data_IF_234180183595
#
_entry.id   IF_234180183595
#
_cell.length_a   1.000
_cell.length_b   1.000
_cell.length_c   1.000
_cell.angle_alpha   90.00
_cell.angle_beta   90.00
_cell.angle_gamma   90.00
#
_symmetry.space_group_name_H-M   'P 1'
#
loop_
_entity.id
_entity.type
_entity.pdbx_description
1 polymer ?
#
# COMPACT_ATOMS: atom_id res chain seq x y z
N UNK A 1 14.38 -11.50 -25.83
CA UNK A 1 14.26 -12.31 -25.06
C UNK A 1 13.14 -13.16 -25.71
N UNK A 2 12.93 -14.14 -24.98
CA UNK A 2 11.69 -14.93 -25.07
C UNK A 2 10.67 -15.61 -23.91
N UNK A 3 9.63 -15.21 -23.87
CA UNK A 3 8.80 -15.51 -22.77
C UNK A 3 8.50 -16.80 -23.06
N UNK A 4 8.92 -17.67 -21.72
CA UNK A 4 8.35 -18.95 -21.55
C UNK A 4 6.67 -19.09 -21.17
N UNK A 5 6.53 -18.87 -20.16
CA UNK A 5 5.58 -18.56 -18.96
C UNK A 5 5.33 -17.62 -18.30
N UNK A 6 4.55 -17.12 -17.87
CA UNK A 6 4.12 -16.13 -16.61
C UNK A 6 3.25 -16.98 -16.10
N UNK A 7 3.17 -16.35 -14.25
CA UNK A 7 1.94 -16.86 -13.35
C UNK A 7 0.91 -15.38 -13.40
N UNK A 8 0.39 -16.24 -13.03
CA UNK A 8 -0.94 -15.11 -12.70
C UNK A 8 -0.97 -14.73 -11.19
N UNK A 9 -0.77 -12.96 -11.13
CA UNK A 9 -0.48 -12.32 -10.05
C UNK A 9 -1.96 -12.41 -9.46
N UNK A 10 -2.21 -13.18 -8.34
CA UNK A 10 -3.97 -12.67 -7.61
C UNK A 10 -4.22 -11.33 -6.94
N UNK A 11 -5.09 -10.49 -7.37
CA UNK A 11 -5.22 -9.06 -6.92
C UNK A 11 -6.82 -9.04 -6.37
N UNK A 12 -6.94 -8.10 -5.29
CA UNK A 12 -7.93 -7.35 -4.64
C UNK A 12 -8.28 -6.18 -5.31
N UNK A 13 -9.67 -5.71 -5.26
CA UNK A 13 -10.18 -4.28 -5.03
C UNK A 13 -10.81 -3.71 -3.85
N UNK A 14 -10.20 -3.03 -3.51
CA UNK A 14 -10.31 -2.29 -1.94
C UNK A 14 -10.86 -0.64 -2.34
N UNK A 15 -11.70 -0.46 -1.04
CA UNK A 15 -11.79 1.09 -1.26
C UNK A 15 -11.02 1.47 -0.25
N UNK A 16 -10.58 2.49 -0.77
CA UNK A 16 -9.32 3.44 0.24
C UNK A 16 -10.20 5.11 0.13
N UNK A 17 -10.32 5.38 1.19
CA UNK A 17 -11.02 6.57 1.39
C UNK A 17 -11.46 7.15 0.00
N UNK A 18 -12.52 5.85 -0.07
CA UNK A 18 -13.25 6.21 -1.28
C UNK A 18 -13.08 6.44 -2.70
N UNK A 19 -11.82 6.28 -2.91
CA UNK A 19 -11.12 5.29 -3.95
C UNK A 19 -10.86 4.05 -4.05
N UNK A 20 -11.17 3.66 -5.61
CA UNK A 20 -11.14 2.21 -5.72
C UNK A 20 -9.39 1.93 -5.91
N UNK A 21 -9.02 1.10 -5.59
CA UNK A 21 -7.88 0.46 -5.52
C UNK A 21 -7.59 -0.89 -5.64
N UNK A 22 -6.60 -1.33 -6.92
CA UNK A 22 -6.21 -2.75 -7.54
C UNK A 22 -4.90 -2.92 -6.38
N UNK A 23 -4.86 -3.62 -5.48
CA UNK A 23 -3.93 -4.35 -4.85
C UNK A 23 -3.85 -5.59 -4.51
N UNK A 24 -2.35 -6.55 -4.44
CA UNK A 24 -2.18 -7.51 -4.25
C UNK A 24 -3.13 -8.38 -3.20
N UNK A 25 -3.84 -9.52 -3.55
CA UNK A 25 -4.39 -10.39 -3.08
C UNK A 25 -3.97 -10.50 -1.54
N UNK A 26 -2.48 -10.77 -1.22
CA UNK A 26 -1.90 -10.81 0.31
C UNK A 26 -1.85 -10.03 1.11
N UNK A 27 -2.41 -8.08 0.39
CA UNK A 27 -2.29 -7.48 1.11
C UNK A 27 -3.20 -7.28 2.34
N UNK A 28 -2.82 -7.15 3.52
CA UNK A 28 -3.34 -6.65 4.65
C UNK A 28 -3.35 -5.17 4.98
N UNK A 29 -2.86 -4.54 4.79
CA UNK A 29 -2.60 -3.04 4.84
C UNK A 29 -2.60 -2.01 4.00
N UNK A 30 -3.27 -1.26 4.33
CA UNK A 30 -2.69 0.17 3.07
C UNK A 30 -2.22 1.50 3.90
N UNK A 31 -1.44 2.67 3.49
CA UNK A 31 -1.20 3.55 4.44
C UNK A 31 -0.47 4.28 3.53
N UNK A 32 -0.67 6.18 3.51
CA UNK A 32 -0.34 6.96 2.38
C UNK A 32 0.81 7.78 2.89
N UNK A 33 2.08 8.12 2.45
CA UNK A 33 2.91 8.79 2.92
C UNK A 33 3.05 10.14 2.55
N UNK A 34 3.51 11.16 4.05
CA UNK A 34 3.55 12.59 3.42
C UNK A 34 3.22 13.03 2.39
N UNK A 35 3.97 12.51 1.39
CA UNK A 35 3.95 13.11 0.35
C UNK A 35 3.28 12.14 -0.65
N UNK A 36 1.81 11.69 -0.43
CA UNK A 36 0.68 11.06 -0.72
C UNK A 36 1.27 9.87 -1.60
N UNK A 37 1.88 9.16 -1.01
CA UNK A 37 2.41 8.22 -1.82
C UNK A 37 1.58 6.55 -1.05
N UNK A 38 0.67 6.16 -1.63
CA UNK A 38 -0.17 4.77 -0.53
C UNK A 38 1.04 3.77 -0.87
N UNK A 39 1.22 3.35 -0.41
CA UNK A 39 1.78 1.54 -0.29
C UNK A 39 0.89 0.53 0.38
N UNK A 40 1.18 -0.83 0.10
CA UNK A 40 0.46 -1.89 0.56
C UNK A 40 1.57 -2.77 0.80
N UNK A 41 0.97 -2.93 2.14
CA UNK A 41 1.38 -4.05 3.08
C UNK A 41 1.04 -5.40 3.25
N UNK A 42 1.70 -6.27 3.57
CA UNK A 42 1.51 -7.60 3.86
C UNK A 42 1.53 -7.83 5.57
N UNK A 43 1.95 -6.82 6.17
CA UNK A 43 1.58 -6.40 7.54
C UNK A 43 2.06 -5.21 8.13
N UNK A 44 1.44 -5.13 9.25
CA UNK A 44 1.18 -4.14 9.89
C UNK A 44 2.30 -3.25 9.90
N UNK A 45 2.49 -2.04 8.63
CA UNK A 45 3.51 -0.99 8.76
C UNK A 45 3.45 -0.27 9.83
N UNK A 46 4.84 0.56 10.39
CA UNK A 46 5.40 1.54 11.46
C UNK A 46 5.30 2.85 10.94
N UNK A 47 5.21 3.76 12.15
CA UNK A 47 4.73 4.99 11.77
C UNK A 47 6.40 5.42 11.55
N UNK A 48 6.93 5.97 10.87
CA UNK A 48 8.32 6.94 11.24
C UNK A 48 8.09 8.11 10.89
N UNK A 49 8.89 9.15 10.68
CA UNK A 49 9.09 10.70 10.61
C UNK A 49 8.03 11.26 9.57
N UNK A 50 8.27 11.13 8.28
CA UNK A 50 7.47 11.11 7.04
C UNK A 50 6.91 9.92 6.26
N UNK A 51 6.78 8.76 6.63
CA UNK A 51 6.50 7.37 5.92
C UNK A 51 5.75 6.52 6.99
N UNK A 52 5.39 5.67 6.50
CA UNK A 52 5.12 4.33 7.04
C UNK A 52 6.20 3.46 6.36
N UNK A 53 7.02 2.59 7.31
CA UNK A 53 7.84 1.70 7.15
C UNK A 53 7.20 0.45 7.16
N UNK A 54 7.47 -0.54 6.44
CA UNK A 54 7.18 -2.28 6.45
C UNK A 54 7.81 -2.56 7.91
N UNK A 55 7.15 -3.63 8.22
CA UNK A 55 7.67 -4.12 9.36
C UNK A 55 9.56 -4.79 9.18
N UNK A 56 9.27 -5.30 10.42
CA UNK A 56 10.81 -4.88 10.86
C UNK A 56 11.24 -6.53 10.35
N UNK A 57 10.31 -7.49 10.13
CA UNK A 57 10.13 -8.69 10.31
C UNK A 57 10.31 -8.96 8.68
N UNK A 58 9.26 -8.00 7.81
CA UNK A 58 8.79 -8.06 6.38
C UNK A 58 9.02 -6.45 5.82
N UNK A 59 10.12 -6.46 5.57
CA UNK A 59 10.51 -5.10 5.07
C UNK A 59 9.95 -4.76 3.54
N UNK A 60 9.35 -5.46 2.87
CA UNK A 60 8.64 -5.30 1.29
C UNK A 60 7.48 -4.53 1.72
N UNK A 61 7.28 -3.71 0.77
CA UNK A 61 5.91 -2.56 0.62
C UNK A 61 5.95 -2.52 -0.68
N UNK A 62 4.44 -2.48 -1.67
CA UNK A 62 4.22 -2.22 -3.08
C UNK A 62 3.52 -0.84 -2.96
N UNK A 63 3.98 0.16 -3.97
CA UNK A 63 3.67 1.33 -4.09
C UNK A 63 2.39 0.93 -4.89
N UNK A 64 1.14 1.61 -4.52
CA UNK A 64 0.12 1.65 -5.39
C UNK A 64 -0.64 2.46 -5.92
N UNK A 65 -0.30 4.07 -5.54
CA UNK A 65 -0.68 5.15 -6.01
C UNK A 65 -0.48 6.56 -5.66
N UNK A 66 -0.68 7.39 -6.06
CA UNK A 66 -0.29 8.81 -5.48
C UNK A 66 -1.73 9.53 -5.43
N UNK A 67 -1.71 10.08 -4.48
CA UNK A 67 -2.76 10.97 -4.11
C UNK A 67 -2.89 12.09 -3.69
N UNK A 68 -3.56 13.22 -3.85
CA UNK A 68 -3.58 14.29 -3.23
C UNK A 68 -4.27 14.23 -1.79
N UNK A 69 -3.15 14.35 -0.91
CA UNK A 69 -4.16 14.49 1.05
C UNK A 69 -5.31 15.17 1.10
N UNK A 70 -5.32 16.48 0.14
CA UNK A 70 -6.04 17.24 0.43
C UNK A 70 -6.05 18.23 2.28
N UNK A 71 -6.84 17.89 3.01
CA UNK A 71 -6.23 18.50 4.40
C UNK A 71 -6.10 16.98 5.12
N UNK A 72 -6.02 15.67 4.78
CA UNK A 72 -5.92 14.51 5.34
C UNK A 72 -4.67 14.28 6.11
N UNK A 73 -4.27 14.39 7.39
CA UNK A 73 -2.95 13.56 8.50
C UNK A 73 -2.68 12.23 7.74
N UNK A 74 -1.81 12.15 7.31
CA UNK A 74 -0.88 11.12 6.35
C UNK A 74 -0.92 10.24 7.81
N UNK A 75 -0.77 10.35 8.74
CA UNK A 75 -1.02 9.99 9.91
C UNK A 75 -1.94 9.03 10.08
N UNK A 76 -3.22 9.56 9.81
CA UNK A 76 -4.24 8.58 9.80
C UNK A 76 -4.63 7.91 9.17
N UNK A 77 -4.20 7.82 7.74
CA UNK A 77 -4.43 6.91 6.84
C UNK A 77 -4.12 5.57 6.53
N UNK A 78 -3.33 5.17 8.11
CA UNK A 78 -3.33 3.31 8.29
C UNK A 78 -4.80 2.65 8.19
N UNK A 79 -5.00 1.98 7.09
CA UNK A 79 -6.15 1.21 7.20
C UNK A 79 -5.93 -0.68 7.14
N UNK A 80 -6.59 -1.38 7.71
CA UNK A 80 -6.44 -3.00 7.48
C UNK A 80 -7.45 -3.30 6.63
N UNK A 81 -7.52 -3.88 5.84
CA UNK A 81 -8.41 -4.54 4.74
C UNK A 81 -9.17 -5.61 4.72
#
# INVERSE_FOLDING_TARGET
>A
MKLKQAYPIETKTVDYFGIELTVLGSTEYLATDEDGLVCAYDECPRKDLCAWLASRDNPFYTPVAIVDLEDMDWRETLVEL
#
